data_IF_035893063693
#
_entry.id   IF_035893063693
#
_cell.length_a   1.000
_cell.length_b   1.000
_cell.length_c   1.000
_cell.angle_alpha   90.00
_cell.angle_beta   90.00
_cell.angle_gamma   90.00
#
_symmetry.space_group_name_H-M   'P 1'
#
loop_
_entity.id
_entity.type
_entity.pdbx_description
1 polymer ?
#
# COMPACT_ATOMS: atom_id res chain seq x y z
N UNK A 1 -44.63 -70.10 -41.40
CA UNK A 1 -45.30 -68.80 -42.56
C UNK A 1 -45.15 -67.53 -41.09
N UNK A 2 -44.11 -66.86 -41.22
CA UNK A 2 -43.91 -65.01 -41.21
C UNK A 2 -44.71 -64.81 -40.00
N UNK A 3 -44.01 -64.71 -38.77
CA UNK A 3 -44.16 -63.23 -37.87
C UNK A 3 -42.68 -62.46 -37.50
N UNK A 4 -42.44 -62.20 -38.47
CA UNK A 4 -40.82 -61.20 -37.94
C UNK A 4 -41.49 -59.80 -37.66
N UNK A 5 -40.77 -59.34 -36.78
CA UNK A 5 -40.71 -57.64 -36.37
C UNK A 5 -41.37 -57.10 -35.72
N UNK A 6 -41.13 -56.43 -34.29
CA UNK A 6 -41.47 -55.33 -33.56
C UNK A 6 -41.07 -55.11 -32.56
N UNK A 7 -39.15 -55.25 -32.70
CA UNK A 7 -38.98 -55.52 -31.22
C UNK A 7 -37.58 -54.52 -31.91
N UNK A 8 -37.50 -53.24 -31.53
CA UNK A 8 -36.98 -51.94 -32.03
C UNK A 8 -36.80 -50.48 -31.67
N UNK A 9 -37.75 -50.06 -30.73
CA UNK A 9 -38.17 -48.58 -30.84
C UNK A 9 -38.12 -47.96 -29.13
N UNK A 10 -37.46 -48.78 -28.54
CA UNK A 10 -37.72 -48.36 -26.99
C UNK A 10 -36.60 -48.42 -26.61
N UNK A 11 -34.73 -48.05 -26.85
CA UNK A 11 -33.95 -48.20 -26.38
C UNK A 11 -33.30 -46.65 -26.62
N UNK A 12 -33.93 -45.89 -27.28
CA UNK A 12 -33.14 -44.22 -28.12
C UNK A 12 -33.64 -43.58 -27.15
N UNK A 13 -34.73 -43.29 -26.37
CA UNK A 13 -35.07 -42.13 -25.48
C UNK A 13 -34.72 -42.16 -23.88
N UNK A 14 -33.60 -42.60 -23.56
CA UNK A 14 -32.93 -42.89 -22.22
C UNK A 14 -31.06 -41.58 -21.87
N UNK A 15 -31.17 -41.81 -23.19
CA UNK A 15 -29.40 -41.54 -23.13
C UNK A 15 -29.67 -39.83 -22.96
N UNK A 16 -30.66 -38.52 -23.12
CA UNK A 16 -30.49 -37.18 -23.25
C UNK A 16 -30.46 -36.71 -21.52
N UNK A 17 -30.69 -36.73 -20.80
CA UNK A 17 -30.92 -36.53 -19.61
C UNK A 17 -29.75 -35.95 -18.60
N UNK A 18 -28.34 -36.56 -18.77
CA UNK A 18 -27.56 -36.50 -17.98
C UNK A 18 -26.30 -35.67 -18.39
N UNK A 19 -26.81 -34.50 -18.76
CA UNK A 19 -25.92 -33.00 -19.29
C UNK A 19 -26.60 -31.74 -18.62
N UNK A 20 -27.10 -32.12 -17.20
CA UNK A 20 -27.54 -30.34 -16.92
C UNK A 20 -26.38 -30.72 -15.85
N UNK A 21 -24.93 -30.82 -15.75
CA UNK A 21 -23.86 -30.46 -14.80
C UNK A 21 -24.17 -28.99 -14.93
N UNK A 22 -24.16 -29.40 -13.38
CA UNK A 22 -24.28 -27.91 -12.28
C UNK A 22 -22.94 -26.54 -12.58
N UNK A 23 -22.97 -26.05 -13.36
CA UNK A 23 -22.40 -24.94 -13.29
C UNK A 23 -23.35 -23.98 -11.61
N UNK A 24 -22.37 -24.20 -10.94
CA UNK A 24 -22.88 -23.85 -9.59
C UNK A 24 -21.22 -22.89 -9.74
N UNK A 25 -21.11 -21.74 -10.63
CA UNK A 25 -20.39 -20.48 -10.27
C UNK A 25 -20.33 -19.98 -9.05
N UNK A 26 -19.27 -20.48 -8.32
CA UNK A 26 -19.03 -20.22 -6.85
C UNK A 26 -18.29 -18.54 -7.08
N UNK A 27 -19.32 -17.70 -6.70
CA UNK A 27 -18.84 -16.38 -6.42
C UNK A 27 -18.12 -16.18 -6.24
N UNK A 28 -16.63 -15.72 -6.43
CA UNK A 28 -15.95 -15.03 -5.94
C UNK A 28 -16.21 -14.71 -4.35
N UNK A 29 -15.74 -14.48 -3.35
CA UNK A 29 -16.10 -13.54 -2.53
C UNK A 29 -15.89 -11.98 -2.54
N UNK A 30 -16.38 -11.31 -2.41
CA UNK A 30 -15.98 -9.92 -2.30
C UNK A 30 -14.70 -9.71 -1.29
N UNK A 31 -13.27 -8.86 -2.00
CA UNK A 31 -12.20 -8.80 -1.17
C UNK A 31 -12.53 -7.68 -0.44
N UNK A 32 -12.36 -7.70 0.88
CA UNK A 32 -12.35 -6.83 2.43
C UNK A 32 -10.84 -5.83 1.97
N UNK A 33 -11.75 -4.38 2.21
CA UNK A 33 -10.84 -3.43 1.39
C UNK A 33 -10.29 -2.91 3.00
N UNK A 34 -8.61 -2.70 2.42
CA UNK A 34 -8.13 -2.14 3.60
C UNK A 34 -7.73 -0.84 3.41
N UNK A 35 -7.12 0.00 3.99
CA UNK A 35 -6.99 1.05 4.26
C UNK A 35 -5.67 1.39 5.65
N UNK A 36 -4.79 2.31 5.24
CA UNK A 36 -4.14 3.50 6.02
C UNK A 36 -4.59 3.97 6.91
N UNK A 37 -5.66 4.46 6.61
CA UNK A 37 -6.78 5.04 7.77
C UNK A 37 -6.26 6.48 7.77
N UNK A 38 -7.14 7.19 8.36
CA UNK A 38 -6.65 8.84 8.71
C UNK A 38 -5.30 8.98 9.32
N UNK A 39 -4.77 10.07 9.46
CA UNK A 39 -4.07 10.14 10.39
C UNK A 39 -4.65 10.61 11.77
N UNK A 40 -4.12 10.73 12.83
CA UNK A 40 -4.47 10.90 14.18
C UNK A 40 -4.57 12.42 14.13
N UNK A 41 -5.92 13.50 14.10
CA UNK A 41 -6.23 14.53 14.39
C UNK A 41 -5.33 14.87 15.75
N UNK A 42 -4.16 15.89 15.72
CA UNK A 42 -3.54 16.73 17.19
C UNK A 42 -4.65 17.04 18.48
N UNK A 43 -5.83 16.67 17.88
CA UNK A 43 -7.39 16.28 19.17
C UNK A 43 -7.07 15.45 20.15
N UNK A 44 -6.35 13.89 19.32
CA UNK A 44 -6.11 12.75 19.73
C UNK A 44 -5.01 12.42 20.19
N UNK A 45 -4.01 13.04 20.40
CA UNK A 45 -2.46 13.03 20.80
C UNK A 45 -2.37 13.89 22.32
N UNK A 46 -3.36 14.35 22.52
CA UNK A 46 -3.05 14.78 24.25
C UNK A 46 -2.75 13.71 24.71
N UNK A 47 -2.95 12.39 24.82
CA UNK A 47 -2.50 11.39 25.60
C UNK A 47 -0.75 11.16 25.47
N UNK A 48 -0.52 11.51 24.46
CA UNK A 48 1.11 11.00 24.23
C UNK A 48 2.27 11.95 23.83
N UNK A 49 1.68 13.17 24.95
CA UNK A 49 2.10 14.76 24.37
C UNK A 49 2.83 15.03 25.75
N UNK A 50 4.14 14.01 26.04
CA UNK A 50 4.96 14.41 27.16
C UNK A 50 6.40 14.34 27.00
N UNK A 51 6.69 14.27 25.57
CA UNK A 51 7.92 14.23 25.29
C UNK A 51 8.29 14.82 23.50
N UNK A 52 7.53 15.66 23.41
CA UNK A 52 7.98 16.63 22.32
C UNK A 52 8.28 18.13 22.23
N UNK A 53 9.66 17.92 22.51
CA UNK A 53 10.57 18.95 22.75
C UNK A 53 10.44 19.75 21.62
N UNK A 54 10.12 20.92 21.64
CA UNK A 54 9.67 22.23 20.68
C UNK A 54 10.41 22.31 19.88
N UNK A 55 10.33 21.36 18.76
CA UNK A 55 10.99 21.07 17.90
C UNK A 55 10.89 22.85 17.00
N UNK A 56 11.58 24.28 16.99
CA UNK A 56 11.25 25.17 16.21
C UNK A 56 10.30 25.13 14.79
N UNK A 57 9.09 25.13 14.36
CA UNK A 57 8.53 24.90 13.72
C UNK A 57 9.18 25.50 12.07
N UNK A 58 9.75 25.17 11.56
CA UNK A 58 10.37 24.82 10.37
C UNK A 58 9.47 25.01 9.18
N UNK A 59 9.46 26.00 8.37
CA UNK A 59 8.23 26.25 7.37
C UNK A 59 8.66 26.38 5.98
N UNK A 60 8.21 25.87 4.69
CA UNK A 60 8.35 26.07 3.16
C UNK A 60 7.01 27.05 3.06
N UNK A 61 7.68 27.74 1.51
CA UNK A 61 6.53 28.74 1.08
C UNK A 61 5.83 27.98 -0.20
N UNK A 62 6.02 26.84 -0.36
CA UNK A 62 5.40 25.72 -0.90
C UNK A 62 6.80 24.40 -1.81
N UNK A 63 5.99 23.31 -1.76
CA UNK A 63 6.80 22.35 -2.37
C UNK A 63 5.96 21.35 -3.33
N UNK A 64 6.19 20.97 -4.20
CA UNK A 64 5.75 19.98 -5.29
C UNK A 64 5.98 19.15 -5.07
N UNK A 65 5.55 18.23 -4.85
CA UNK A 65 4.71 16.66 -4.74
C UNK A 65 4.09 16.15 -5.36
N UNK A 66 5.02 15.48 -6.96
CA UNK A 66 3.82 15.40 -7.50
C UNK A 66 3.05 13.44 -7.51
N UNK A 67 2.52 12.56 -7.94
CA UNK A 67 2.02 11.32 -7.41
C UNK A 67 3.49 10.76 -7.66
N UNK A 68 3.48 9.69 -6.72
CA UNK A 68 4.27 8.68 -6.07
C UNK A 68 4.81 7.80 -7.27
N UNK A 69 6.47 7.22 -7.61
CA UNK A 69 6.28 6.04 -8.51
C UNK A 69 6.24 5.38 -7.97
N UNK A 70 5.93 4.01 -8.36
CA UNK A 70 6.03 2.41 -7.75
C UNK A 70 6.87 1.44 -8.59
N UNK A 71 7.29 1.09 -7.97
CA UNK A 71 8.27 -0.64 -9.04
C UNK A 71 7.14 -1.44 -9.52
N UNK A 72 5.90 -1.49 -9.29
CA UNK A 72 4.48 -2.56 -8.90
C UNK A 72 3.87 -1.48 -10.59
N UNK A 73 3.39 -2.55 -10.86
CA UNK A 73 2.73 -2.06 -12.09
C UNK A 73 1.53 -2.98 -12.51
N UNK A 74 1.47 -4.29 -12.00
CA UNK A 74 0.35 -5.29 -11.61
C UNK A 74 -0.71 -5.25 -10.60
N UNK A 75 -1.49 -5.53 -10.22
CA UNK A 75 -2.28 -5.61 -9.23
C UNK A 75 -2.16 -4.48 -8.19
N UNK A 76 -1.92 -3.15 -8.69
CA UNK A 76 -1.62 -1.87 -7.79
C UNK A 76 -2.51 -1.99 -6.45
N UNK A 77 -3.63 -2.68 -6.18
CA UNK A 77 -4.34 -2.64 -4.87
C UNK A 77 -4.05 -4.06 -4.31
N UNK A 78 -3.40 -4.83 -4.49
CA UNK A 78 -2.83 -6.29 -4.02
C UNK A 78 -2.27 -6.03 -2.64
N UNK A 79 -2.46 -6.31 -1.59
CA UNK A 79 -1.86 -7.04 0.29
C UNK A 79 -0.78 -7.58 -0.16
N UNK A 80 0.41 -7.23 -0.51
CA UNK A 80 1.68 -8.19 -0.71
C UNK A 80 1.89 -8.36 0.89
N UNK A 81 2.15 -10.15 0.83
CA UNK A 81 3.27 -10.70 1.89
C UNK A 81 4.75 -11.48 1.55
N UNK A 82 5.31 -12.20 2.69
CA UNK A 82 6.30 -12.96 2.16
C UNK A 82 6.89 -13.30 2.89
N UNK A 83 7.52 -14.83 3.24
CA UNK A 83 8.13 -15.47 3.98
C UNK A 83 9.56 -15.42 4.44
N UNK A 84 10.26 -14.69 5.10
CA UNK A 84 11.64 -14.51 5.45
C UNK A 84 11.83 -13.17 4.07
N UNK A 85 12.90 -12.57 4.73
CA UNK A 85 13.51 -11.50 3.77
C UNK A 85 13.72 -11.79 2.25
N UNK A 86 14.13 -13.37 1.86
CA UNK A 86 14.70 -13.36 0.63
C UNK A 86 13.16 -14.42 -0.16
N UNK A 87 11.68 -14.59 0.72
CA UNK A 87 11.13 -15.25 0.46
C UNK A 87 10.41 -14.35 -1.23
N UNK A 88 9.40 -15.41 -2.03
CA UNK A 88 8.89 -14.55 -3.16
C UNK A 88 7.73 -13.97 -2.46
N UNK A 89 7.58 -12.31 -3.16
CA UNK A 89 6.24 -11.99 -2.50
C UNK A 89 4.71 -12.73 -2.85
N UNK A 90 4.18 -13.05 -2.22
CA UNK A 90 2.27 -12.87 -2.49
C UNK A 90 1.73 -12.35 -1.99
N UNK A 91 0.67 -12.60 -2.69
CA UNK A 91 -0.76 -11.33 -2.61
C UNK A 91 -1.85 -12.24 -1.26
N UNK A 92 -2.62 -11.66 -0.81
CA UNK A 92 -3.47 -11.87 -0.29
C UNK A 92 -4.81 -12.43 -0.87
N UNK A 93 -5.34 -13.20 -1.29
CA UNK A 93 -6.52 -13.51 -1.97
C UNK A 93 -7.88 -12.67 -1.69
N UNK A 94 -8.37 -12.61 -0.56
CA UNK A 94 -9.10 -11.92 -0.06
C UNK A 94 -9.59 -10.45 0.57
N UNK A 95 -7.87 -9.92 0.09
CA UNK A 95 -8.09 -8.54 0.88
C UNK A 95 -7.34 -7.50 -0.31
N UNK A 96 -7.65 -6.62 -0.27
CA UNK A 96 -7.45 -5.31 -1.12
C UNK A 96 -6.85 -4.04 -0.69
N UNK A 97 -6.35 -3.14 -0.90
CA UNK A 97 -6.04 -2.03 -0.70
C UNK A 97 -6.96 -0.89 -1.04
N UNK A 98 -7.29 0.19 -0.67
CA UNK A 98 -8.64 1.00 -1.27
C UNK A 98 -8.19 1.45 -2.73
N UNK A 99 -6.82 1.72 -2.51
CA UNK A 99 -6.06 2.29 -3.50
C UNK A 99 -4.24 1.83 -3.72
N UNK A 100 -3.85 1.90 -4.85
CA UNK A 100 -2.52 1.68 -4.95
C UNK A 100 -1.57 1.98 -3.57
N UNK A 101 -0.86 1.46 -3.30
CA UNK A 101 0.10 1.96 -1.69
C UNK A 101 0.28 2.99 -2.05
N UNK A 102 1.32 3.61 -2.80
CA UNK A 102 1.93 4.77 -3.21
C UNK A 102 0.73 5.87 -3.26
N UNK A 103 -0.40 5.97 -3.47
CA UNK A 103 -1.64 6.66 -3.51
C UNK A 103 -1.75 6.82 -1.79
N UNK A 104 -1.79 5.90 -0.62
CA UNK A 104 -2.18 5.72 0.07
C UNK A 104 -0.92 6.27 1.03
N UNK A 105 0.42 6.19 0.75
CA UNK A 105 0.96 6.41 1.67
C UNK A 105 1.61 8.33 1.22
N UNK A 106 1.20 8.27 -0.27
CA UNK A 106 1.28 9.93 -0.56
C UNK A 106 0.74 11.07 0.15
N UNK A 107 -0.99 9.97 0.09
CA UNK A 107 -2.42 10.89 0.89
C UNK A 107 -1.21 11.09 2.33
N UNK A 108 -1.08 10.42 2.96
CA UNK A 108 -0.49 9.98 4.28
C UNK A 108 1.01 11.59 4.77
N UNK A 109 1.73 11.37 3.54
CA UNK A 109 2.45 12.20 4.05
C UNK A 109 2.04 14.05 3.02
N UNK A 110 1.23 13.55 2.48
CA UNK A 110 0.70 15.36 2.30
C UNK A 110 0.01 15.91 3.38
N UNK A 111 -0.80 15.03 4.49
CA UNK A 111 -1.28 15.30 5.40
C UNK A 111 -0.18 15.97 6.25
N UNK A 112 0.42 15.50 6.92
CA UNK A 112 1.81 15.58 7.49
C UNK A 112 2.62 16.98 6.90
N UNK A 113 3.33 16.86 5.87
CA UNK A 113 3.68 17.78 5.12
C UNK A 113 3.15 19.40 5.14
N UNK A 114 2.07 19.67 4.76
CA UNK A 114 0.75 20.67 4.97
C UNK A 114 1.05 20.98 6.56
N UNK A 115 1.19 20.38 7.58
CA UNK A 115 1.60 21.41 8.26
C UNK A 115 2.65 22.49 8.65
N UNK A 116 3.72 22.36 7.93
CA UNK A 116 4.80 22.70 7.62
C UNK A 116 4.87 23.69 6.74
N UNK A 117 3.88 23.69 5.21
CA UNK A 117 3.57 24.98 4.13
C UNK A 117 2.42 24.06 3.26
N UNK A 118 2.39 24.85 2.15
CA UNK A 118 1.20 24.59 1.44
C UNK A 118 2.36 23.58 0.13
N UNK A 119 1.38 22.36 -0.11
CA UNK A 119 1.67 20.94 -0.79
C UNK A 119 0.93 21.03 -2.46
N UNK A 120 1.69 21.59 -3.59
CA UNK A 120 1.23 21.37 -4.99
C UNK A 120 1.49 19.82 -5.20
N UNK A 121 0.43 19.50 -6.49
CA UNK A 121 0.75 18.21 -7.13
C UNK A 121 1.35 18.75 -8.08
N UNK A 122 1.59 19.78 -9.18
CA UNK A 122 2.35 20.32 -10.18
C UNK A 122 3.10 21.59 -9.38
N UNK A 123 4.47 21.79 -10.26
CA UNK A 123 5.24 23.32 -10.26
C UNK A 123 4.09 24.47 -10.91
N UNK A 124 4.15 25.28 -10.59
CA UNK A 124 3.36 26.48 -10.73
C UNK A 124 4.57 27.61 -10.96
N UNK A 125 5.53 27.04 -10.12
CA UNK A 125 7.28 28.05 -10.19
C UNK A 125 8.34 27.18 -10.48
N UNK A 126 8.88 27.18 -11.48
CA UNK A 126 10.15 26.85 -11.42
C UNK A 126 11.60 26.84 -9.99
N UNK A 127 11.28 27.66 -9.63
CA UNK A 127 12.22 27.98 -7.91
C UNK A 127 11.60 27.19 -6.28
N UNK A 128 10.21 26.88 -6.60
CA UNK A 128 9.90 25.93 -5.58
C UNK A 128 10.59 24.49 -5.72
N UNK A 129 10.79 24.10 -4.41
CA UNK A 129 11.67 22.49 -4.69
C UNK A 129 10.32 21.82 -4.99
N UNK A 130 10.99 20.22 -5.58
CA UNK A 130 10.39 19.47 -6.08
C UNK A 130 10.50 17.99 -4.77
N UNK A 131 10.02 17.87 -4.53
CA UNK A 131 10.15 15.94 -3.50
C UNK A 131 9.63 14.87 -4.11
N UNK A 132 10.57 14.31 -5.64
CA UNK A 132 10.24 13.34 -6.12
C UNK A 132 10.32 11.72 -5.20
N UNK A 133 9.08 11.10 -5.06
CA UNK A 133 9.37 10.01 -4.12
C UNK A 133 8.91 8.73 -5.09
N UNK A 134 9.65 7.55 -4.54
CA UNK A 134 9.34 6.48 -5.37
C UNK A 134 9.17 5.35 -3.57
N UNK A 135 7.98 4.50 -4.05
CA UNK A 135 8.15 3.62 -2.91
C UNK A 135 8.57 1.84 -3.56
N UNK A 136 9.91 1.67 -2.82
CA UNK A 136 10.59 1.03 -3.04
C UNK A 136 10.00 -0.28 -2.87
N UNK A 137 9.23 -0.34 -1.12
CA UNK A 137 9.14 -1.67 -0.56
C UNK A 137 7.81 -1.24 0.50
N UNK A 138 6.39 -1.91 0.25
CA UNK A 138 5.13 -2.44 0.95
C UNK A 138 4.69 -3.29 0.89
N UNK A 139 5.23 -4.00 2.09
CA UNK A 139 4.43 -5.02 1.99
C UNK A 139 4.82 -5.88 3.77
N UNK A 140 3.76 -7.01 4.18
CA UNK A 140 3.94 -7.62 5.49
C UNK A 140 5.31 -8.50 5.06
N UNK A 141 6.08 -8.80 6.01
CA UNK A 141 7.21 -10.09 5.94
C UNK A 141 7.21 -10.96 7.44
N UNK A 142 6.79 -12.01 6.83
CA UNK A 142 6.92 -12.93 8.58
C UNK A 142 8.04 -13.52 8.39
N UNK A 143 8.28 -14.01 10.06
CA UNK A 143 9.87 -14.63 10.14
C UNK A 143 9.37 -16.01 9.16
N UNK A 144 10.97 -16.34 8.77
CA UNK A 144 10.69 -17.65 8.18
C UNK A 144 9.88 -18.97 8.67
N UNK A 145 9.66 -19.19 10.02
CA UNK A 145 9.02 -20.02 10.29
C UNK A 145 7.06 -19.61 10.70
N UNK A 146 7.22 -18.38 10.68
CA UNK A 146 5.88 -17.77 10.54
C UNK A 146 4.97 -17.29 11.70
N UNK A 147 6.14 -17.69 12.75
CA UNK A 147 5.99 -17.14 14.46
C UNK A 147 5.40 -15.87 14.53
N UNK A 148 6.27 -14.78 13.69
CA UNK A 148 6.03 -13.09 13.72
C UNK A 148 5.59 -12.62 12.06
N UNK A 149 5.46 -11.27 12.23
CA UNK A 149 4.94 -10.71 10.99
C UNK A 149 5.77 -9.27 11.62
N UNK A 150 5.96 -8.68 10.47
CA UNK A 150 6.27 -6.90 10.21
C UNK A 150 5.60 -6.21 9.01
N UNK A 151 5.57 -5.04 9.52
CA UNK A 151 5.01 -4.54 7.92
C UNK A 151 6.36 -3.48 7.69
N UNK A 152 6.76 -3.62 6.60
CA UNK A 152 8.11 -3.12 5.93
C UNK A 152 7.73 -1.88 5.25
N UNK A 153 8.50 -0.56 4.98
CA UNK A 153 8.11 -0.25 4.19
C UNK A 153 9.53 1.13 4.09
N UNK A 154 9.73 0.93 2.63
CA UNK A 154 10.99 1.76 1.74
C UNK A 154 10.79 2.41 1.09
N UNK A 155 11.38 3.77 1.17
CA UNK A 155 10.93 4.76 0.39
C UNK A 155 12.32 5.26 -0.32
N UNK A 156 12.60 6.14 -1.31
CA UNK A 156 13.55 7.07 -2.15
C UNK A 156 12.74 8.13 -2.00
N UNK A 157 13.37 9.48 -1.63
CA UNK A 157 12.85 10.65 -1.69
C UNK A 157 14.29 11.63 -2.64
N UNK A 158 14.24 12.22 -3.65
CA UNK A 158 15.30 12.87 -4.43
C UNK A 158 14.90 14.71 -4.37
N UNK A 159 15.25 15.62 -3.42
CA UNK A 159 14.56 17.06 -3.34
C UNK A 159 15.33 17.56 -4.33
N UNK A 160 14.64 18.26 -5.59
CA UNK A 160 14.75 19.06 -6.96
C UNK A 160 14.74 20.32 -6.69
N UNK A 161 15.67 21.15 -6.81
CA UNK A 161 15.23 22.64 -6.56
C UNK A 161 15.93 23.46 -8.06
N UNK A 162 15.66 24.51 -8.76
CA UNK A 162 16.11 24.62 -9.56
C UNK A 162 16.43 23.96 -11.08
N UNK A 163 16.06 22.48 -11.27
CA UNK A 163 16.26 21.82 -11.90
C UNK A 163 17.66 20.89 -11.73
N UNK A 164 18.13 21.19 -10.21
CA UNK A 164 18.83 20.92 -9.56
C UNK A 164 18.75 19.05 -8.53
N UNK A 165 19.26 18.31 -8.44
CA UNK A 165 19.02 17.54 -7.59
C UNK A 165 19.84 18.46 -6.32
N UNK A 166 19.05 18.59 -4.90
CA UNK A 166 20.28 19.18 -4.06
C UNK A 166 20.65 18.04 -3.17
N UNK A 167 19.62 16.65 -2.60
CA UNK A 167 20.01 15.91 -1.83
C UNK A 167 19.04 14.59 -1.96
N UNK A 168 18.93 13.69 -1.64
CA UNK A 168 18.45 12.20 -1.46
C UNK A 168 18.30 11.80 -0.03
N UNK A 169 17.43 10.88 0.28
CA UNK A 169 16.80 10.03 0.90
C UNK A 169 16.36 9.02 0.66
N UNK A 170 17.30 7.45 1.86
CA UNK A 170 16.63 6.26 1.90
C UNK A 170 16.54 6.34 2.65
N UNK A 171 15.16 5.26 2.93
CA UNK A 171 14.42 4.87 4.27
C UNK A 171 14.09 4.07 4.54
N UNK A 172 14.00 3.24 5.22
CA UNK A 172 13.40 1.67 5.72
C UNK A 172 13.03 1.87 6.94
N UNK A 173 11.68 1.79 7.58
CA UNK A 173 10.89 1.64 8.88
C UNK A 173 10.44 0.52 8.51
N UNK A 174 10.06 -0.64 9.63
CA UNK A 174 9.33 -1.75 10.25
C UNK A 174 8.44 -1.39 11.72
N UNK A 175 7.56 -2.23 11.63
CA UNK A 175 6.47 -2.00 13.13
C UNK A 175 5.70 -3.74 12.76
N UNK A 176 5.88 -3.67 13.76
CA UNK A 176 5.11 -5.74 14.59
C UNK A 176 3.62 -5.50 13.80
N UNK A 177 3.50 -6.66 13.39
CA UNK A 177 2.18 -7.24 13.36
C UNK A 177 1.63 -7.73 14.98
N UNK A 178 0.81 -7.10 15.11
CA UNK A 178 -0.26 -7.97 16.39
C UNK A 178 -0.84 -9.11 16.76
N UNK A 179 -0.85 -9.37 14.99
CA UNK A 179 -1.56 -11.18 14.85
C UNK A 179 -0.86 -11.23 13.16
N UNK A 180 -1.04 -12.49 13.25
CA UNK A 180 -0.41 -13.18 11.51
C UNK A 180 -1.62 -13.18 10.45
N UNK A 181 -2.15 -12.13 9.91
CA UNK A 181 -3.27 -11.76 9.44
C UNK A 181 -2.94 -10.42 8.48
N UNK A 182 -3.55 -10.12 7.43
CA UNK A 182 -3.70 -9.31 6.44
C UNK A 182 -4.52 -7.89 7.25
N UNK A 183 -5.06 -7.63 8.06
CA UNK A 183 -5.80 -6.78 8.95
C UNK A 183 -4.13 -6.09 10.00
N UNK A 184 -3.42 -6.95 10.87
CA UNK A 184 -2.96 -6.45 11.36
C UNK A 184 -1.25 -6.38 10.60
N UNK A 185 -1.41 -6.67 9.77
CA UNK A 185 -0.16 -6.45 8.71
C UNK A 185 -0.54 -4.94 8.12
N UNK A 186 -1.51 -4.54 7.72
CA UNK A 186 -2.03 -3.06 7.30
C UNK A 186 -1.57 -2.32 8.65
N UNK A 187 -2.04 -2.89 10.06
CA UNK A 187 -1.88 -1.77 10.88
C UNK A 187 -0.52 -1.40 11.63
N UNK A 188 0.71 -2.69 11.41
CA UNK A 188 2.06 -2.45 11.07
C UNK A 188 3.00 -1.44 10.35
N UNK A 189 2.43 -1.62 8.54
CA UNK A 189 2.56 -0.99 7.51
C UNK A 189 2.15 0.46 8.09
N UNK A 190 0.80 0.23 8.52
CA UNK A 190 0.60 2.16 8.69
C UNK A 190 1.36 2.43 9.74
N UNK A 191 1.70 2.34 10.84
CA UNK A 191 2.85 2.33 12.09
C UNK A 191 4.20 2.61 10.95
N UNK A 192 4.56 1.46 10.58
CA UNK A 192 6.02 1.97 9.58
C UNK A 192 6.11 2.99 8.53
N UNK A 193 4.94 3.67 7.85
CA UNK A 193 4.85 4.85 6.85
C UNK A 193 4.61 6.27 7.99
N UNK A 194 3.88 5.81 9.41
CA UNK A 194 4.42 7.34 9.68
C UNK A 194 5.58 7.17 10.49
N UNK A 195 6.36 6.42 10.70
CA UNK A 195 7.36 6.34 11.18
C UNK A 195 8.84 7.04 10.18
N UNK A 196 8.11 6.54 9.04
CA UNK A 196 9.53 7.02 7.52
C UNK A 196 8.63 8.35 7.11
N UNK A 197 7.32 8.74 7.18
CA UNK A 197 6.84 9.80 7.12
C UNK A 197 8.01 11.16 8.33
N UNK A 198 7.97 10.79 9.23
CA UNK A 198 8.70 11.37 10.48
C UNK A 198 10.04 11.75 10.29
N UNK A 199 10.63 10.73 10.10
CA UNK A 199 12.05 10.86 9.33
C UNK A 199 12.30 11.32 7.53
N UNK A 200 11.70 11.22 7.25
CA UNK A 200 11.65 12.47 5.78
C UNK A 200 11.45 13.78 6.23
N UNK A 201 10.83 13.90 6.91
CA UNK A 201 10.25 15.51 7.53
C UNK A 201 11.14 16.10 8.04
N UNK A 202 12.11 15.43 8.80
CA UNK A 202 13.64 15.97 9.53
C UNK A 202 14.44 16.07 8.68
N UNK A 203 14.40 15.12 7.69
CA UNK A 203 15.85 15.12 6.20
C UNK A 203 14.95 16.25 5.74
N UNK A 204 13.78 16.76 5.37
CA UNK A 204 13.16 17.71 4.40
C UNK A 204 13.88 18.70 5.07
N UNK A 205 13.43 19.37 6.40
CA UNK A 205 13.65 20.33 7.17
C UNK A 205 15.31 20.89 7.40
N UNK A 206 16.26 19.65 7.52
CA UNK A 206 17.52 20.28 7.16
C UNK A 206 18.29 20.38 5.64
N UNK A 207 17.66 19.71 4.49
CA UNK A 207 17.92 19.86 3.67
C UNK A 207 17.20 21.84 2.79
N UNK A 208 16.33 21.85 3.10
CA UNK A 208 15.95 23.02 2.94
C UNK A 208 16.21 24.52 3.79
N UNK A 209 16.90 24.00 4.97
CA UNK A 209 17.12 24.71 6.05
C UNK A 209 19.36 25.80 5.30
N UNK A 210 19.43 24.69 4.45
CA UNK A 210 21.09 24.73 3.88
C UNK A 210 20.86 25.01 2.48
N UNK A 211 19.84 25.34 2.06
CA UNK A 211 19.90 25.44 0.62
C UNK A 211 19.45 27.24 0.64
#
# INVERSE_FOLDING_TARGET
MRTSKLWGMGLALVASVALVGCSLGTVAPTPTVLDLGAEPTAAASKTAATAATATTAWRFEGLVLPPFNEWRTRDRDAVIWRLGSDGVPNRYATFRWRDAPATLVRERMVQRLSMHGPILMESINAELPQLQVTLMQFEQVFAADGSSNQGVVTMQAVLVQNGQVVNQFLGTESAAGQANDAPAGAQALRVATDRLIARLVQWLSGSLQSS
#
